data_IF_189634204674
#
_entry.id   IF_189634204674
#
_cell.length_a   1.000
_cell.length_b   1.000
_cell.length_c   1.000
_cell.angle_alpha   90.00
_cell.angle_beta   90.00
_cell.angle_gamma   90.00
#
_symmetry.space_group_name_H-M   'P 1'
#
loop_
_entity.id
_entity.type
_entity.pdbx_description
1 polymer ?
#
# COMPACT_ATOMS: atom_id res chain seq x y z
N UNK A 1 -2.36 35.18 16.50
CA UNK A 1 -1.68 34.03 17.07
C UNK A 1 -0.04 33.83 16.62
N UNK A 2 0.41 34.34 15.55
CA UNK A 2 1.60 34.07 15.14
C UNK A 2 2.51 35.16 15.29
N UNK A 3 3.44 35.53 16.35
CA UNK A 3 4.05 36.57 16.56
C UNK A 3 5.42 36.27 15.51
N UNK A 4 5.40 37.08 13.95
CA UNK A 4 6.53 37.08 13.43
C UNK A 4 8.04 37.03 13.72
N UNK A 5 8.24 37.98 14.94
CA UNK A 5 9.29 38.37 15.71
C UNK A 5 9.76 36.91 16.44
N UNK A 6 9.28 35.84 16.55
CA UNK A 6 9.59 34.59 17.42
C UNK A 6 10.45 34.00 16.56
N UNK A 7 11.71 33.20 17.22
CA UNK A 7 13.12 32.79 16.33
C UNK A 7 12.23 31.44 15.87
N UNK A 8 12.23 31.35 14.52
CA UNK A 8 12.46 29.99 14.12
C UNK A 8 13.00 28.47 14.17
N UNK A 9 12.05 27.69 14.98
CA UNK A 9 12.78 26.89 16.10
C UNK A 9 12.60 25.36 15.18
N UNK A 10 11.54 25.27 14.23
CA UNK A 10 11.19 24.09 13.73
C UNK A 10 11.93 24.41 12.60
N UNK A 11 12.71 23.10 11.92
CA UNK A 11 13.30 22.49 10.81
C UNK A 11 12.08 21.37 10.10
N UNK A 12 10.98 21.80 9.31
CA UNK A 12 10.40 20.97 8.17
C UNK A 12 11.66 20.02 7.65
N UNK A 13 11.30 18.58 7.61
CA UNK A 13 12.06 17.45 6.75
C UNK A 13 11.22 16.46 6.19
N UNK A 14 11.43 16.08 5.31
CA UNK A 14 10.19 15.13 4.25
C UNK A 14 11.01 13.79 4.64
N UNK A 15 9.95 13.23 4.59
CA UNK A 15 10.21 11.72 4.76
C UNK A 15 9.45 10.94 3.77
N UNK A 16 9.88 10.01 2.93
CA UNK A 16 9.56 9.14 2.07
C UNK A 16 9.58 7.88 2.53
N UNK A 17 8.12 6.77 2.18
CA UNK A 17 8.47 5.61 2.09
C UNK A 17 7.44 5.19 0.76
N UNK A 18 8.09 3.68 0.38
CA UNK A 18 7.36 3.09 -0.72
C UNK A 18 6.84 1.63 0.44
N UNK A 19 5.62 0.97 -0.60
CA UNK A 19 5.11 -0.35 -0.44
C UNK A 19 5.32 -1.56 -1.59
N UNK A 20 6.02 -2.42 -1.39
CA UNK A 20 6.19 -3.64 -1.88
C UNK A 20 5.69 -4.78 -1.73
N UNK A 21 5.53 -5.54 -2.87
CA UNK A 21 4.61 -7.22 -2.07
C UNK A 21 5.23 -7.02 -0.94
N UNK A 22 4.29 -8.54 -0.60
CA UNK A 22 4.45 -9.09 0.80
C UNK A 22 5.63 -9.87 1.17
N UNK A 23 5.86 -10.39 0.17
CA UNK A 23 7.37 -11.61 -0.16
C UNK A 23 8.53 -10.48 0.07
N UNK A 24 8.47 -9.74 -0.25
CA UNK A 24 9.92 -8.73 0.33
C UNK A 24 10.17 -9.02 1.82
N UNK A 25 9.44 -9.04 2.49
CA UNK A 25 9.58 -9.06 3.81
C UNK A 25 9.21 -10.39 4.55
N UNK A 26 9.42 -10.73 5.65
CA UNK A 26 8.86 -11.93 6.46
C UNK A 26 7.61 -11.18 7.75
N UNK A 27 6.37 -12.16 7.18
CA UNK A 27 5.24 -11.76 7.84
C UNK A 27 5.21 -11.43 9.50
N UNK A 28 6.52 -11.61 10.37
CA UNK A 28 6.27 -11.21 12.11
C UNK A 28 7.75 -10.68 12.16
N UNK A 29 8.87 -10.52 11.36
CA UNK A 29 10.28 -9.89 11.39
C UNK A 29 10.12 -8.27 10.72
N UNK A 30 10.60 -7.47 11.33
CA UNK A 30 11.04 -6.27 11.16
C UNK A 30 12.77 -6.14 10.64
N UNK A 31 13.59 -6.04 9.56
CA UNK A 31 14.76 -5.57 9.48
C UNK A 31 14.90 -4.47 9.71
N UNK A 32 16.02 -4.12 9.98
CA UNK A 32 16.89 -2.46 10.10
C UNK A 32 18.12 -2.49 9.77
N UNK A 33 18.65 -1.44 9.03
CA UNK A 33 19.54 -1.29 8.62
C UNK A 33 19.92 0.06 8.54
N UNK A 34 21.45 -0.67 9.39
CA UNK A 34 22.00 1.62 9.87
C UNK A 34 23.27 1.70 9.21
N UNK A 35 23.46 0.56 8.08
CA UNK A 35 24.99 0.66 7.64
C UNK A 35 24.43 1.28 5.99
N UNK A 36 23.18 2.36 6.02
CA UNK A 36 23.61 3.25 4.33
C UNK A 36 24.22 3.79 4.32
N UNK A 37 24.46 4.35 2.69
CA UNK A 37 25.64 5.21 2.13
C UNK A 37 25.88 6.43 3.08
N UNK A 38 24.67 7.18 3.22
CA UNK A 38 24.65 8.31 3.91
C UNK A 38 24.46 8.05 5.46
N UNK A 39 24.59 6.70 5.90
CA UNK A 39 24.73 6.68 7.58
C UNK A 39 23.14 7.03 8.31
N UNK A 40 22.26 6.77 7.44
CA UNK A 40 20.52 6.94 7.55
C UNK A 40 20.27 5.52 8.00
N UNK A 41 19.28 5.39 8.39
CA UNK A 41 18.48 3.67 8.89
C UNK A 41 17.14 3.97 8.23
N UNK A 42 17.41 2.67 7.63
CA UNK A 42 16.22 2.34 6.51
C UNK A 42 15.33 0.95 7.34
N UNK A 43 14.31 1.18 7.20
CA UNK A 43 13.47 -0.50 7.67
C UNK A 43 13.11 -0.91 6.82
N UNK A 44 12.70 -2.08 6.92
CA UNK A 44 12.04 -2.81 6.06
C UNK A 44 11.01 -3.83 6.55
N UNK A 45 9.67 -3.31 6.86
CA UNK A 45 8.39 -3.82 7.96
C UNK A 45 7.63 -4.45 6.86
N UNK A 46 6.98 -5.65 7.85
CA UNK A 46 5.66 -6.27 7.63
C UNK A 46 4.62 -5.34 7.96
N UNK A 47 4.16 -5.06 6.69
CA UNK A 47 2.65 -3.96 6.64
C UNK A 47 1.24 -4.82 5.84
N UNK A 48 0.36 -4.92 6.38
CA UNK A 48 -0.90 -5.09 5.87
C UNK A 48 -0.69 -5.86 4.64
N UNK A 49 -0.30 -7.26 5.01
CA UNK A 49 0.54 -8.31 3.71
C UNK A 49 1.67 -7.88 3.20
N UNK A 50 1.74 -6.80 3.02
CA UNK A 50 2.92 -5.78 1.73
C UNK A 50 4.30 -6.06 2.93
N UNK A 51 5.20 -4.99 2.42
CA UNK A 51 5.98 -4.41 2.78
C UNK A 51 6.42 -3.35 2.54
N UNK A 52 6.73 -2.87 3.51
CA UNK A 52 6.69 -0.99 3.67
C UNK A 52 8.15 -0.96 4.12
N UNK A 53 9.29 0.37 3.33
CA UNK A 53 10.60 0.73 2.99
C UNK A 53 10.43 1.95 3.29
N UNK A 54 11.46 2.39 4.09
CA UNK A 54 11.95 3.43 4.48
C UNK A 54 12.95 4.50 5.29
N UNK A 55 13.12 5.26 5.66
CA UNK A 55 13.04 6.54 5.39
C UNK A 55 13.92 7.16 4.90
N UNK A 56 13.65 8.64 3.92
CA UNK A 56 14.60 9.50 3.51
C UNK A 56 14.08 10.76 4.65
N UNK A 57 15.26 11.14 4.72
CA UNK A 57 15.33 12.28 5.52
C UNK A 57 15.95 14.09 4.72
N UNK A 58 15.19 14.80 4.15
CA UNK A 58 15.74 15.70 3.12
C UNK A 58 14.93 17.12 3.77
N UNK A 59 15.95 18.20 3.82
CA UNK A 59 15.11 19.11 4.24
C UNK A 59 13.64 20.06 2.77
N UNK A 60 12.66 20.41 3.64
CA UNK A 60 11.68 20.77 2.91
C UNK A 60 10.45 21.79 3.17
N UNK A 61 10.37 22.27 2.59
CA UNK A 61 9.24 23.29 2.49
C UNK A 61 8.03 22.52 3.15
N UNK A 62 7.44 23.93 4.29
CA UNK A 62 6.10 23.16 4.97
C UNK A 62 5.09 23.25 3.68
N UNK A 63 4.21 22.19 3.43
CA UNK A 63 3.06 21.77 2.26
C UNK A 63 2.04 20.89 3.08
N UNK A 64 0.73 21.44 2.42
CA UNK A 64 -0.41 20.63 3.02
C UNK A 64 -0.36 19.20 2.18
N UNK A 65 0.34 19.34 0.44
CA UNK A 65 0.30 18.09 -0.19
C UNK A 65 1.77 17.65 -0.37
N UNK A 66 2.37 17.05 0.79
CA UNK A 66 3.81 16.36 0.50
C UNK A 66 3.69 15.45 -0.69
N UNK A 67 5.04 15.36 -1.87
CA UNK A 67 4.56 14.73 -2.98
C UNK A 67 5.89 13.55 -2.96
N UNK A 68 6.14 12.38 -2.79
CA UNK A 68 7.21 11.75 -2.70
C UNK A 68 7.97 12.14 -4.38
N UNK A 69 9.49 12.03 -4.41
CA UNK A 69 10.12 12.24 -5.94
C UNK A 69 10.50 10.76 -6.13
N UNK A 70 11.24 11.31 -7.39
CA UNK A 70 11.63 9.92 -8.14
C UNK A 70 13.36 9.58 -7.29
N UNK A 71 13.77 10.61 -7.05
CA UNK A 71 15.14 10.98 -6.38
C UNK A 71 15.19 9.39 -4.86
N UNK A 72 14.06 10.74 -3.97
CA UNK A 72 13.60 9.65 -2.72
C UNK A 72 13.61 8.30 -3.01
N UNK A 73 12.93 7.83 -4.16
CA UNK A 73 12.53 6.66 -4.29
C UNK A 73 13.39 5.52 -4.75
N UNK A 74 14.13 5.87 -5.82
CA UNK A 74 15.00 5.50 -6.07
C UNK A 74 16.20 5.03 -5.33
N UNK A 75 16.90 5.93 -4.23
CA UNK A 75 17.50 5.95 -3.03
C UNK A 75 16.98 4.69 -2.46
N UNK A 76 15.99 4.66 -1.76
CA UNK A 76 15.41 3.76 -0.87
C UNK A 76 15.88 2.31 -1.86
N UNK A 77 14.67 2.07 -2.72
CA UNK A 77 15.39 0.88 -3.63
C UNK A 77 17.33 0.51 -4.02
N UNK A 78 17.78 1.37 -4.31
CA UNK A 78 19.19 0.96 -4.15
C UNK A 78 20.05 0.74 -3.04
N UNK A 79 19.36 1.42 -1.67
CA UNK A 79 19.87 0.77 -0.35
C UNK A 79 19.34 -0.65 -0.09
N UNK A 80 18.27 -0.95 -0.63
CA UNK A 80 17.49 -1.87 -0.05
C UNK A 80 18.50 -3.46 -1.12
N UNK A 81 19.63 -3.18 -2.08
CA UNK A 81 20.21 -3.44 -3.04
C UNK A 81 21.02 -4.06 -1.96
N UNK A 82 21.68 -3.02 -1.50
CA UNK A 82 23.05 -3.28 -0.90
C UNK A 82 23.18 -4.58 0.04
N UNK A 83 24.84 -4.72 -0.16
CA UNK A 83 25.29 -6.10 0.34
C UNK A 83 25.01 -6.77 1.39
N UNK A 84 24.00 -6.35 2.44
CA UNK A 84 23.49 -6.80 3.45
C UNK A 84 22.00 -7.34 3.04
N UNK A 85 21.58 -7.01 2.25
CA UNK A 85 19.94 -8.03 2.31
C UNK A 85 20.34 -8.69 0.84
N UNK A 86 21.77 -9.46 0.82
CA UNK A 86 22.47 -10.46 0.01
C UNK A 86 22.15 -11.73 0.90
N UNK A 87 21.93 -11.73 2.43
CA UNK A 87 21.63 -12.75 3.02
C UNK A 87 20.18 -13.34 3.18
N UNK A 88 19.31 -12.41 2.54
CA UNK A 88 18.40 -13.42 1.79
C UNK A 88 18.38 -13.59 0.86
N UNK A 89 18.15 -14.66 0.18
CA UNK A 89 18.11 -15.53 -1.09
C UNK A 89 17.43 -14.75 -2.42
N UNK A 90 17.63 -13.52 -2.28
CA UNK A 90 17.01 -12.85 -3.59
C UNK A 90 17.58 -13.08 -4.81
N UNK A 91 17.39 -14.08 -5.42
CA UNK A 91 17.86 -14.44 -6.54
C UNK A 91 17.20 -13.54 -7.71
N UNK A 92 16.62 -12.47 -7.37
CA UNK A 92 15.69 -11.84 -8.39
C UNK A 92 15.89 -10.04 -7.74
N UNK A 93 16.48 -9.31 -8.69
CA UNK A 93 16.64 -7.81 -8.33
C UNK A 93 15.19 -7.31 -7.92
N UNK A 94 15.15 -6.25 -6.81
CA UNK A 94 14.07 -5.81 -6.50
C UNK A 94 14.00 -4.10 -7.79
N UNK A 95 12.89 -4.77 -8.41
CA UNK A 95 12.95 -3.68 -9.28
C UNK A 95 11.53 -2.14 -9.14
N UNK A 96 11.84 -0.95 -9.75
CA UNK A 96 10.90 -0.30 -9.47
C UNK A 96 9.40 -0.55 -9.87
N UNK A 97 9.32 -1.30 -10.82
CA UNK A 97 7.89 -2.15 -10.92
C UNK A 97 7.62 -2.41 -10.03
N UNK A 98 8.33 -2.91 -9.10
CA UNK A 98 7.58 -4.06 -7.42
C UNK A 98 7.05 -2.76 -6.49
N UNK A 99 7.15 -0.94 -7.04
CA UNK A 99 6.67 -0.64 -5.66
C UNK A 99 5.32 -0.20 -6.19
N UNK A 100 4.41 -0.39 -5.12
CA UNK A 100 3.03 -0.23 -5.56
C UNK A 100 2.42 0.77 -4.68
N UNK A 101 2.87 1.39 -3.99
CA UNK A 101 2.74 2.86 -3.64
C UNK A 101 3.74 3.80 -2.91
N UNK A 102 4.35 5.15 -2.93
CA UNK A 102 4.85 5.88 -2.70
C UNK A 102 4.50 7.17 -2.10
N UNK A 103 4.93 7.45 -0.55
CA UNK A 103 4.13 8.36 0.02
C UNK A 103 5.23 9.35 0.82
N UNK A 104 4.94 11.02 0.64
CA UNK A 104 6.05 11.66 1.89
C UNK A 104 5.06 12.35 3.02
N UNK A 105 5.93 12.49 3.83
CA UNK A 105 5.21 13.13 4.81
C UNK A 105 6.35 13.95 5.63
N UNK A 106 6.00 15.21 6.45
CA UNK A 106 6.80 16.23 6.85
C UNK A 106 6.60 15.95 8.45
N UNK A 107 7.82 16.09 8.39
CA UNK A 107 8.52 16.01 10.51
C UNK A 107 8.44 17.41 10.88
N UNK A 108 8.05 17.35 12.03
CA UNK A 108 8.45 19.20 12.50
C UNK A 108 9.58 18.65 13.26
N UNK A 109 10.82 18.75 12.84
CA UNK A 109 11.88 18.81 13.76
C UNK A 109 12.10 20.29 14.62
N UNK A 110 12.76 19.89 15.79
CA UNK A 110 12.89 21.75 16.19
C UNK A 110 14.57 21.38 16.79
N UNK A 111 14.94 22.28 16.42
CA UNK A 111 16.40 23.02 16.61
C UNK A 111 16.62 23.72 18.18
N UNK A 112 17.33 23.41 18.82
CA UNK A 112 17.40 23.51 20.17
C UNK A 112 17.93 25.24 19.79
N UNK A 113 17.53 26.67 20.36
CA UNK A 113 17.80 27.68 19.38
C UNK A 113 19.43 28.42 20.99
N UNK A 114 19.71 26.87 21.86
CA UNK A 114 20.78 26.96 22.55
C UNK A 114 21.94 26.23 22.40
N UNK A 115 21.74 25.29 21.59
CA UNK A 115 22.80 24.52 20.90
C UNK A 115 23.34 24.68 19.88
N UNK A 116 24.31 24.96 19.93
CA UNK A 116 25.76 25.13 18.48
C UNK A 116 25.67 24.19 17.05
N UNK A 117 24.61 22.81 17.58
CA UNK A 117 25.02 21.72 16.44
C UNK A 117 23.91 21.60 16.29
N UNK A 118 23.81 21.94 14.57
CA UNK A 118 22.37 21.81 14.04
C UNK A 118 22.15 20.38 13.03
N UNK A 119 23.08 19.64 13.86
CA UNK A 119 23.01 17.99 13.52
C UNK A 119 22.10 17.20 14.50
N UNK A 120 22.42 17.36 15.75
CA UNK A 120 21.63 17.32 17.12
C UNK A 120 20.55 17.84 17.30
N UNK A 121 19.47 18.03 15.80
CA UNK A 121 18.46 18.06 16.42
C UNK A 121 17.55 17.35 17.19
N UNK A 122 17.19 17.95 18.78
CA UNK A 122 16.55 17.45 19.84
C UNK A 122 15.15 16.48 19.62
N UNK A 123 15.20 15.39 19.57
CA UNK A 123 14.22 14.42 19.38
C UNK A 123 13.33 13.90 20.60
N UNK A 124 13.60 15.31 21.51
CA UNK A 124 12.95 15.46 22.98
C UNK A 124 12.17 16.25 23.11
N UNK A 125 11.53 15.97 23.86
CA UNK A 125 9.30 16.68 24.18
C UNK A 125 10.30 18.17 24.69
N UNK A 126 9.70 19.26 23.99
CA UNK A 126 9.54 20.41 24.63
C UNK A 126 8.18 20.62 25.23
N UNK A 127 7.80 21.91 25.86
CA UNK A 127 6.62 21.96 26.66
C UNK A 127 6.08 23.39 25.98
N UNK A 128 5.76 22.99 24.30
CA UNK A 128 4.99 23.38 23.74
C UNK A 128 4.76 22.35 22.64
N UNK A 129 3.12 21.87 22.97
CA UNK A 129 2.67 20.19 22.43
C UNK A 129 3.48 20.04 21.05
N UNK A 130 4.69 19.23 21.35
CA UNK A 130 6.03 19.06 19.95
C UNK A 130 5.90 17.45 20.49
N UNK A 131 5.87 16.10 20.17
CA UNK A 131 6.36 15.05 20.33
C UNK A 131 6.03 13.47 19.30
N UNK A 132 5.95 12.76 20.15
CA UNK A 132 5.76 11.38 18.90
C UNK A 132 4.61 10.86 19.69
N UNK A 133 4.04 9.96 18.06
CA UNK A 133 3.21 9.09 18.18
C UNK A 133 3.16 8.28 19.56
N UNK A 134 4.70 7.97 19.96
CA UNK A 134 4.72 6.94 21.11
C UNK A 134 4.12 7.36 22.36
N UNK A 135 4.11 8.74 22.52
CA UNK A 135 4.37 9.44 23.83
C UNK A 135 2.95 10.53 23.99
N UNK A 136 1.93 10.24 23.09
CA UNK A 136 0.60 11.29 22.48
C UNK A 136 0.07 11.58 23.95
N UNK A 137 -0.34 10.35 24.69
CA UNK A 137 -1.22 9.96 25.52
C UNK A 137 -0.62 10.93 26.80
N UNK A 138 0.68 10.93 27.05
CA UNK A 138 1.89 11.57 28.09
C UNK A 138 1.57 12.89 28.05
N UNK A 139 1.80 13.29 26.80
CA UNK A 139 1.98 14.81 25.76
C UNK A 139 0.18 15.34 26.40
N UNK A 140 -0.39 14.99 26.08
CA UNK A 140 -2.19 15.27 26.31
C UNK A 140 -2.46 15.45 27.76
N UNK A 141 -1.90 14.74 28.78
CA UNK A 141 -1.77 14.75 29.66
C UNK A 141 -0.94 16.21 30.65
N UNK A 142 0.46 16.08 30.26
CA UNK A 142 1.10 17.12 30.88
C UNK A 142 0.84 18.56 30.25
N UNK A 143 0.15 18.42 28.90
CA UNK A 143 -0.93 20.11 27.98
C UNK A 143 -2.01 20.22 28.86
N UNK A 144 -3.20 19.26 29.75
CA UNK A 144 -3.71 19.77 30.13
C UNK A 144 -3.39 19.89 31.50
N UNK A 145 -2.60 19.59 32.16
CA UNK A 145 -1.85 19.91 33.48
C UNK A 145 -1.13 21.27 33.95
N UNK A 146 -0.64 21.71 32.58
CA UNK A 146 -0.18 22.72 32.65
C UNK A 146 -1.50 23.81 32.16
N UNK A 147 -2.20 23.50 31.32
CA UNK A 147 -3.81 24.30 30.99
C UNK A 147 -4.74 24.59 32.56
N UNK A 148 -4.79 23.45 33.14
CA UNK A 148 -5.31 23.48 34.39
C UNK A 148 -4.60 24.45 35.40
N UNK A 149 -3.27 24.55 35.75
CA UNK A 149 -2.39 25.36 36.06
C UNK A 149 -2.57 26.85 35.92
N UNK A 150 -2.58 27.31 34.45
CA UNK A 150 -2.11 28.31 33.80
C UNK A 150 -3.43 28.90 34.41
N UNK A 151 -5.14 28.17 34.18
CA UNK A 151 -5.95 29.19 33.78
C UNK A 151 -6.74 28.55 35.36
N UNK A 152 -5.47 28.62 36.38
CA UNK A 152 -6.86 27.78 37.49
C UNK A 152 -8.47 27.05 37.28
N UNK A 153 -8.08 26.07 36.99
CA UNK A 153 -9.36 25.42 36.86
C UNK A 153 -9.24 24.12 37.55
N UNK A 154 -9.96 23.45 38.02
CA UNK A 154 -10.30 22.58 39.07
C UNK A 154 -10.57 21.25 38.15
N UNK A 155 -10.10 20.32 38.36
CA UNK A 155 -9.69 19.18 37.94
C UNK A 155 -9.17 17.30 39.09
N UNK A 156 -10.18 16.76 38.50
CA UNK A 156 -9.26 15.34 39.41
C UNK A 156 -8.50 14.77 38.53
N UNK A 157 -7.44 13.90 38.92
CA UNK A 157 -6.29 13.16 38.39
C UNK A 157 -6.82 12.83 37.08
N UNK A 158 -5.50 12.27 36.25
CA UNK A 158 -6.07 12.07 35.10
C UNK A 158 -6.28 10.28 35.22
N UNK A 159 -6.89 10.03 34.19
CA UNK A 159 -7.74 8.93 34.27
C UNK A 159 -7.58 8.11 32.66
N UNK A 160 -6.79 8.48 31.89
CA UNK A 160 -6.51 7.97 31.10
C UNK A 160 -5.64 6.68 30.71
N UNK A 161 -4.55 6.22 31.74
CA UNK A 161 -3.78 4.87 32.08
C UNK A 161 -4.98 4.07 32.36
N UNK A 162 -5.17 3.43 31.19
CA UNK A 162 -5.96 1.68 31.46
C UNK A 162 -7.36 2.00 30.90
N UNK A 163 -7.27 3.41 30.50
CA UNK A 163 -8.85 3.96 29.15
C UNK A 163 -8.84 3.22 27.91
N UNK A 164 -9.82 1.97 27.56
CA UNK A 164 -9.50 1.59 26.17
C UNK A 164 -10.30 2.49 25.29
N UNK A 165 -9.72 2.82 24.34
CA UNK A 165 -9.77 3.38 23.06
C UNK A 165 -11.21 2.36 22.33
N UNK A 166 -12.03 3.38 21.50
CA UNK A 166 -13.62 2.81 20.59
C UNK A 166 -12.19 1.74 19.81
N UNK A 167 -13.46 0.43 19.69
CA UNK A 167 -13.06 -0.90 19.53
C UNK A 167 -12.26 -1.61 20.02
N UNK A 168 -11.44 -0.97 21.38
CA UNK A 168 -10.48 -2.19 21.93
C UNK A 168 -11.14 -2.64 23.08
N UNK A 169 -12.56 -2.51 23.32
CA UNK A 169 -13.29 -3.43 24.46
C UNK A 169 -13.92 -4.61 23.69
N UNK A 170 -13.16 -5.95 24.00
CA UNK A 170 -13.90 -7.18 23.66
C UNK A 170 -13.00 -7.68 22.62
N UNK A 171 -11.88 -7.07 22.13
CA UNK A 171 -11.07 -8.04 21.34
C UNK A 171 -10.47 -9.05 21.92
N UNK A 172 -10.43 -10.40 20.91
CA UNK A 172 -9.05 -11.36 20.71
C UNK A 172 -8.83 -11.68 19.55
N UNK A 173 -7.74 -12.47 19.58
CA UNK A 173 -7.36 -13.00 18.73
C UNK A 173 -7.73 -13.89 17.94
N UNK A 174 -9.10 -14.41 18.71
CA UNK A 174 -9.88 -15.18 17.70
C UNK A 174 -11.72 -14.50 17.50
N UNK A 175 -11.26 -13.22 17.74
CA UNK A 175 -12.58 -12.07 17.45
C UNK A 175 -12.99 -12.52 15.76
N UNK A 176 -12.39 -12.49 15.18
CA UNK A 176 -12.93 -13.10 13.71
C UNK A 176 -13.57 -14.49 13.42
N UNK A 177 -13.53 -15.32 14.18
CA UNK A 177 -14.03 -16.89 14.32
C UNK A 177 -15.68 -16.46 14.33
N UNK A 178 -15.80 -15.49 14.99
CA UNK A 178 -17.01 -14.90 15.66
C UNK A 178 -17.58 -13.88 14.30
N UNK A 179 -17.15 -13.38 13.90
CA UNK A 179 -17.49 -12.59 12.14
C UNK A 179 -17.86 -13.89 11.11
N UNK A 180 -16.94 -15.10 11.24
CA UNK A 180 -16.87 -16.05 10.19
C UNK A 180 -18.67 -16.57 10.53
N UNK A 181 -18.55 -16.72 11.67
CA UNK A 181 -19.61 -18.05 12.18
C UNK A 181 -21.04 -17.26 12.20
N UNK A 182 -20.68 -15.83 12.78
CA UNK A 182 -22.39 -15.16 12.66
C UNK A 182 -22.73 -14.44 11.46
N UNK A 183 -21.61 -13.82 10.61
CA UNK A 183 -22.20 -13.28 9.50
C UNK A 183 -21.97 -14.29 8.61
N UNK A 184 -21.24 -15.02 8.07
CA UNK A 184 -20.70 -15.85 6.96
C UNK A 184 -19.51 -15.09 5.90
N UNK A 185 -19.04 -14.41 6.95
CA UNK A 185 -17.98 -13.33 6.27
C UNK A 185 -16.53 -14.17 5.56
N UNK A 186 -15.65 -13.77 4.62
CA UNK A 186 -14.56 -14.54 4.27
C UNK A 186 -13.67 -14.55 5.00
N UNK A 187 -13.09 -15.85 5.46
CA UNK A 187 -11.61 -15.96 6.47
C UNK A 187 -10.73 -16.78 5.63
N UNK A 188 -9.23 -16.71 5.67
CA UNK A 188 -8.64 -17.44 4.89
C UNK A 188 -8.95 -19.16 5.57
N UNK A 189 -9.42 -20.09 5.08
CA UNK A 189 -9.51 -21.47 5.48
C UNK A 189 -8.16 -21.93 5.02
N UNK A 190 -7.50 -22.10 5.78
CA UNK A 190 -5.75 -22.95 6.19
C UNK A 190 -6.25 -24.06 5.81
N UNK A 191 -7.30 -24.49 4.48
CA UNK A 191 -7.20 -25.90 4.17
C UNK A 191 -5.90 -26.74 3.94
N UNK A 192 -5.55 -26.96 4.87
CA UNK A 192 -3.88 -27.74 5.03
C UNK A 192 -4.63 -29.60 4.07
N UNK A 193 -5.91 -29.87 4.04
CA UNK A 193 -6.38 -30.53 3.31
C UNK A 193 -6.45 -31.25 1.80
N UNK A 194 -5.89 -29.93 0.94
CA UNK A 194 -5.70 -30.18 -0.34
C UNK A 194 -4.16 -29.79 -0.46
N UNK A 195 -3.36 -29.89 0.49
CA UNK A 195 -1.60 -29.81 -0.12
C UNK A 195 -0.94 -30.49 -1.22
N UNK A 196 -1.79 -31.09 -2.00
CA UNK A 196 -1.32 -32.39 -3.24
C UNK A 196 -1.62 -31.90 -4.61
N UNK A 197 -2.32 -30.46 -4.74
CA UNK A 197 -2.93 -30.39 -5.83
C UNK A 197 -2.07 -28.90 -6.03
N UNK A 198 -2.33 -28.09 -4.98
CA UNK A 198 -2.22 -26.52 -5.47
C UNK A 198 -0.61 -26.33 -5.34
N UNK A 199 0.53 -26.37 -4.96
CA UNK A 199 1.77 -26.40 -5.56
C UNK A 199 1.95 -26.74 -6.87
N UNK A 200 1.33 -27.37 -7.95
CA UNK A 200 1.70 -27.72 -9.11
C UNK A 200 1.45 -26.53 -10.17
N UNK A 201 0.28 -26.00 -9.42
CA UNK A 201 -0.72 -25.01 -10.43
C UNK A 201 -0.21 -23.21 -10.31
N UNK A 202 0.39 -23.54 -9.79
CA UNK A 202 1.92 -21.93 -9.56
C UNK A 202 0.78 -20.77 -8.60
N UNK A 203 -0.02 -20.94 -8.54
CA UNK A 203 -0.93 -19.86 -7.80
C UNK A 203 -0.49 -19.72 -6.67
N UNK A 204 -0.17 -17.85 -6.50
CA UNK A 204 0.18 -17.48 -5.88
C UNK A 204 -0.72 -17.29 -4.48
N UNK A 205 -0.13 -17.06 -3.28
CA UNK A 205 -1.15 -17.42 -2.26
C UNK A 205 -1.20 -15.60 -1.36
N UNK A 206 -2.55 -14.69 -2.41
CA UNK A 206 -2.98 -13.90 -2.14
C UNK A 206 -4.39 -14.01 -1.54
N UNK A 207 -4.67 -14.97 -0.67
CA UNK A 207 -5.68 -14.74 -0.05
C UNK A 207 -6.35 -13.45 1.16
N UNK A 208 -7.20 -12.98 0.64
CA UNK A 208 -7.60 -11.62 1.32
C UNK A 208 -8.38 -12.42 2.60
N UNK A 209 -8.24 -11.93 4.15
CA UNK A 209 -8.83 -12.46 4.95
C UNK A 209 -9.88 -11.20 5.59
N UNK A 210 -10.91 -11.18 5.10
CA UNK A 210 -11.99 -9.99 5.37
C UNK A 210 -12.40 -10.11 6.68
N UNK A 211 -12.70 -11.36 7.34
CA UNK A 211 -13.10 -10.99 8.84
C UNK A 211 -11.43 -10.99 9.65
N UNK A 212 -10.53 -11.33 9.59
CA UNK A 212 -9.21 -10.90 10.39
C UNK A 212 -9.13 -9.63 10.42
N UNK A 213 -9.24 -8.79 9.09
CA UNK A 213 -9.01 -7.40 8.58
C UNK A 213 -9.84 -6.87 9.55
N UNK A 214 -11.14 -6.92 9.68
CA UNK A 214 -12.01 -6.35 10.71
C UNK A 214 -11.58 -6.47 11.64
N UNK A 215 -11.83 -7.65 12.28
CA UNK A 215 -11.12 -7.97 13.75
C UNK A 215 -10.01 -6.98 14.25
N UNK A 216 -9.05 -7.14 13.39
CA UNK A 216 -7.67 -6.08 13.74
C UNK A 216 -8.08 -4.60 13.73
N UNK A 217 -8.18 -4.24 12.64
CA UNK A 217 -8.79 -2.93 12.70
C UNK A 217 -9.94 -2.47 13.66
N UNK A 218 -11.13 -2.89 13.24
CA UNK A 218 -12.47 -2.62 14.18
C UNK A 218 -12.14 -2.82 15.78
N UNK A 219 -11.57 -3.71 15.87
CA UNK A 219 -11.56 -4.82 17.05
C UNK A 219 -13.45 -5.35 17.24
N UNK A 220 -13.91 -5.03 18.25
CA UNK A 220 -14.81 -4.92 18.94
C UNK A 220 -15.93 -4.27 18.01
N UNK A 221 -15.93 -3.35 17.74
CA UNK A 221 -16.50 -2.79 16.37
C UNK A 221 -16.85 -3.50 15.11
N UNK A 222 -15.78 -4.52 14.98
CA UNK A 222 -16.31 -5.16 13.82
C UNK A 222 -17.59 -5.86 13.47
N UNK A 223 -18.18 -6.22 14.44
CA UNK A 223 -19.40 -6.79 14.33
C UNK A 223 -20.51 -5.71 13.38
N UNK A 224 -20.46 -4.53 14.42
CA UNK A 224 -21.31 -3.34 13.74
C UNK A 224 -20.75 -3.04 11.85
N UNK A 225 -19.63 -3.23 11.87
CA UNK A 225 -18.94 -3.29 10.26
C UNK A 225 -19.84 -4.41 9.38
N UNK A 226 -19.40 -5.83 10.19
CA UNK A 226 -19.70 -6.93 9.79
C UNK A 226 -21.93 -6.84 9.18
N UNK A 227 -22.66 -5.98 10.03
CA UNK A 227 -23.77 -6.02 10.52
C UNK A 227 -24.33 -4.98 9.04
N UNK A 228 -23.50 -4.16 8.62
CA UNK A 228 -23.98 -3.22 7.58
C UNK A 228 -23.68 -4.06 6.22
N UNK A 229 -22.86 -5.14 6.07
CA UNK A 229 -22.44 -5.60 5.04
C UNK A 229 -23.68 -6.63 4.36
N UNK A 230 -23.72 -6.09 3.08
CA UNK A 230 -24.48 -6.79 1.99
C UNK A 230 -24.00 -8.22 1.54
N UNK A 231 -25.58 -9.12 1.21
CA UNK A 231 -25.07 -10.41 0.80
C UNK A 231 -24.13 -10.12 -0.63
N UNK A 232 -23.41 -11.40 -0.75
CA UNK A 232 -22.66 -11.33 -2.05
C UNK A 232 -23.30 -12.20 -3.00
N UNK A 233 -24.60 -13.03 -2.68
CA UNK A 233 -25.12 -13.91 -3.72
C UNK A 233 -24.57 -14.86 -3.88
N UNK A 234 -23.02 -15.41 -3.93
CA UNK A 234 -22.47 -16.79 -3.63
C UNK A 234 -22.66 -17.40 -2.39
N UNK A 235 -22.33 -19.10 -2.63
CA UNK A 235 -22.37 -19.60 -1.79
C UNK A 235 -21.39 -19.31 -0.46
N UNK A 236 -20.68 -18.81 -0.87
CA UNK A 236 -19.48 -18.66 0.22
C UNK A 236 -18.54 -17.50 -0.44
N UNK A 237 -18.18 -16.58 0.01
CA UNK A 237 -18.49 -15.65 1.33
C UNK A 237 -20.25 -15.26 1.28
N UNK A 238 -20.81 -15.40 2.51
CA UNK A 238 -21.94 -14.99 2.52
C UNK A 238 -22.23 -13.31 2.23
N UNK A 239 -22.05 -12.84 3.15
CA UNK A 239 -21.98 -11.04 3.21
C UNK A 239 -20.13 -10.48 2.86
N UNK A 240 -20.43 -9.75 2.76
CA UNK A 240 -19.18 -8.85 2.50
C UNK A 240 -18.69 -8.61 1.20
N UNK A 241 -19.29 -7.58 0.26
CA UNK A 241 -18.66 -7.31 -1.05
C UNK A 241 -17.59 -6.93 -1.15
N UNK A 242 -16.71 -6.75 -1.65
CA UNK A 242 -14.89 -6.38 -1.77
C UNK A 242 -15.09 -4.87 -2.29
N UNK A 243 -14.63 -4.18 -2.31
CA UNK A 243 -14.62 -3.23 -3.15
C UNK A 243 -13.31 -3.28 -4.30
N UNK A 244 -12.47 -3.99 -4.03
CA UNK A 244 -11.09 -4.44 -4.97
C UNK A 244 -10.68 -5.69 -4.90
N UNK A 245 -10.35 -6.28 -5.95
CA UNK A 245 -10.78 -8.04 -5.46
C UNK A 245 -9.87 -8.12 -4.64
N UNK A 246 -8.38 -7.82 -4.71
CA UNK A 246 -7.16 -8.49 -3.96
C UNK A 246 -6.81 -7.96 -2.58
N UNK A 247 -7.86 -7.07 -2.22
CA UNK A 247 -7.66 -6.73 -0.93
C UNK A 247 -9.09 -6.82 0.32
N UNK A 248 -9.08 -6.88 1.74
CA UNK A 248 -9.63 -7.19 2.45
C UNK A 248 -10.90 -6.25 2.70
N UNK A 249 -10.79 -4.97 1.77
CA UNK A 249 -11.79 -4.09 2.09
C UNK A 249 -13.25 -4.44 2.08
N UNK A 250 -14.26 -4.38 2.19
CA UNK A 250 -15.26 -4.05 1.60
C UNK A 250 -16.39 -2.77 1.47
N UNK A 251 -17.50 -2.98 1.13
CA UNK A 251 -18.31 -2.13 1.16
C UNK A 251 -18.82 -1.10 2.22
N UNK A 252 -18.85 -2.32 3.02
CA UNK A 252 -19.77 -1.76 4.82
C UNK A 252 -18.44 -0.74 5.17
N UNK A 253 -17.07 -0.94 5.28
CA UNK A 253 -16.27 -0.23 5.32
C UNK A 253 -16.63 1.25 5.58
N UNK A 254 -16.78 1.76 4.10
CA UNK A 254 -17.31 2.60 3.42
C UNK A 254 -18.35 3.69 3.99
N UNK A 255 -19.24 2.28 4.79
CA UNK A 255 -21.06 3.17 5.44
C UNK A 255 -20.31 3.25 6.91
N UNK A 256 -19.56 2.45 7.25
CA UNK A 256 -18.75 2.81 8.50
C UNK A 256 -18.17 3.69 8.66
N UNK A 257 -16.91 4.33 7.74
CA UNK A 257 -16.29 5.64 7.67
C UNK A 257 -17.08 6.21 7.57
N UNK A 258 -18.45 6.63 7.21
CA UNK A 258 -18.88 7.97 6.82
C UNK A 258 -19.73 8.01 8.58
N UNK A 259 -19.89 6.93 9.16
CA UNK A 259 -20.71 7.23 10.39
C UNK A 259 -18.99 7.67 11.79
N UNK A 260 -17.92 7.53 11.17
CA UNK A 260 -16.35 7.78 11.39
C UNK A 260 -16.11 9.05 11.12
N UNK A 261 -17.18 9.96 10.88
CA UNK A 261 -17.24 11.39 10.18
C UNK A 261 -15.56 11.24 9.03
N UNK A 262 -16.25 10.26 7.67
CA UNK A 262 -15.27 10.16 6.26
C UNK A 262 -16.24 11.41 5.82
N UNK A 263 -15.79 12.69 5.21
CA UNK A 263 -16.69 13.29 4.35
C UNK A 263 -15.94 13.49 2.85
N UNK A 264 -14.83 12.61 2.68
CA UNK A 264 -14.26 12.96 1.60
C UNK A 264 -14.05 11.51 1.15
N UNK A 265 -13.57 11.21 -0.50
CA UNK A 265 -12.79 9.82 -1.23
C UNK A 265 -11.55 9.36 -0.31
N UNK A 266 -10.99 10.96 0.16
CA UNK A 266 -9.43 10.82 0.22
C UNK A 266 -9.76 10.02 1.78
N UNK A 267 -10.81 10.14 2.87
CA UNK A 267 -10.48 9.93 4.01
C UNK A 267 -10.57 8.22 4.37
N UNK A 268 -11.62 7.91 3.32
CA UNK A 268 -11.76 6.59 3.07
C UNK A 268 -10.67 5.93 2.57
N UNK A 269 -9.99 6.20 1.28
CA UNK A 269 -8.89 5.87 1.04
C UNK A 269 -7.79 5.79 1.62
N UNK A 270 -7.08 6.99 2.13
CA UNK A 270 -5.79 7.23 2.98
C UNK A 270 -6.14 7.00 4.60
N UNK A 271 -7.24 6.84 4.81
CA UNK A 271 -7.09 7.17 6.93
C UNK A 271 -8.09 6.27 7.16
N UNK A 272 -8.94 5.33 6.27
CA UNK A 272 -10.19 4.33 6.90
C UNK A 272 -9.48 3.17 6.58
N UNK A 273 -9.29 2.39 5.09
CA UNK A 273 -8.56 1.22 5.17
C UNK A 273 -7.14 1.67 4.71
N UNK A 274 -6.58 2.61 4.63
CA UNK A 274 -5.12 2.73 3.51
C UNK A 274 -5.02 2.71 2.45
N UNK A 275 -5.73 1.96 1.68
CA UNK A 275 -5.52 1.37 0.58
C UNK A 275 -4.71 2.02 -0.81
N UNK A 276 -4.69 3.39 -0.86
CA UNK A 276 -4.29 4.28 -1.02
C UNK A 276 -2.74 4.36 -0.90
N UNK A 277 -2.24 4.12 0.33
CA UNK A 277 -0.88 3.98 0.78
C UNK A 277 -0.21 2.01 0.24
N UNK A 278 -1.36 1.00 0.35
CA UNK A 278 -0.99 0.19 -0.05
C UNK A 278 -0.39 -0.46 -1.43
N UNK A 279 -1.35 0.25 -2.32
CA UNK A 279 -1.97 -0.44 -3.85
C UNK A 279 -2.45 1.29 -4.56
N UNK A 280 -2.02 1.78 -5.37
CA UNK A 280 -2.29 2.99 -5.44
C UNK A 280 -3.04 2.71 -6.86
N UNK A 281 -3.34 1.61 -7.98
CA UNK A 281 -3.89 1.12 -8.56
C UNK A 281 -5.35 0.63 -8.10
N UNK A 282 -5.33 -0.27 -7.09
CA UNK A 282 -5.91 -0.66 -6.44
C UNK A 282 -7.02 0.29 -5.69
N UNK A 283 -6.81 1.56 -5.34
CA UNK A 283 -7.25 2.19 -4.84
C UNK A 283 -8.13 3.08 -5.80
N UNK A 284 -7.78 3.24 -6.54
CA UNK A 284 -7.89 3.67 -8.28
C UNK A 284 -9.05 2.69 -8.44
N UNK A 285 -9.09 1.70 -8.31
CA UNK A 285 -9.90 0.75 -9.06
C UNK A 285 -11.33 0.58 -8.10
N UNK A 286 -10.93 1.04 -6.67
CA UNK A 286 -12.21 0.62 -5.79
C UNK A 286 -12.70 1.88 -5.58
N UNK A 287 -12.40 3.30 -6.14
CA UNK A 287 -12.66 4.59 -6.14
C UNK A 287 -13.98 5.03 -6.63
N UNK A 288 -14.50 4.83 -7.76
CA UNK A 288 -15.94 5.05 -8.27
C UNK A 288 -16.71 4.22 -7.20
N UNK A 289 -16.70 3.01 -6.66
CA UNK A 289 -17.61 2.37 -5.91
C UNK A 289 -17.68 2.91 -4.82
N UNK A 290 -16.49 3.75 -4.33
CA UNK A 290 -16.51 3.93 -2.94
C UNK A 290 -16.90 5.80 -3.03
N UNK A 291 -17.30 6.29 -3.97
CA UNK A 291 -17.91 7.55 -4.74
C UNK A 291 -19.02 7.36 -4.63
N UNK A 292 -19.33 6.73 -4.97
CA UNK A 292 -21.11 6.28 -5.32
C UNK A 292 -21.98 6.00 -4.09
N UNK A 293 -20.98 4.90 -3.32
CA UNK A 293 -21.72 4.44 -2.02
C UNK A 293 -21.73 5.57 -1.21
N UNK A 294 -20.39 6.68 -1.16
CA UNK A 294 -20.54 7.76 -0.22
C UNK A 294 -21.68 8.71 -0.37
N UNK A 295 -21.61 9.42 -2.08
CA UNK A 295 -22.37 9.97 -2.53
C UNK A 295 -23.72 9.89 -2.01
N UNK A 296 -24.23 8.37 -2.41
CA UNK A 296 -25.30 7.81 -1.31
C UNK A 296 -25.99 8.45 0.18
N UNK A 297 -24.81 7.94 1.19
CA UNK A 297 -24.58 8.26 1.94
C UNK A 297 -24.78 9.61 2.35
N UNK A 298 -23.76 10.17 1.97
CA UNK A 298 -24.22 11.96 2.26
C UNK A 298 -24.91 13.31 1.43
N UNK A 299 -25.84 12.13 0.27
CA UNK A 299 -26.37 13.06 -0.45
C UNK A 299 -26.00 14.00 -1.47
N UNK A 300 -25.09 13.53 -1.97
CA UNK A 300 -23.73 14.62 -2.62
C UNK A 300 -24.34 14.78 -4.53
N UNK A 301 -24.70 15.73 -4.68
CA UNK A 301 -24.90 15.67 -6.20
C UNK A 301 -23.96 14.82 -7.08
N UNK A 302 -24.30 14.53 -8.62
CA UNK A 302 -23.50 14.11 -9.59
C UNK A 302 -22.25 15.20 -10.13
N UNK A 303 -22.19 16.24 -9.29
CA UNK A 303 -21.32 17.11 -9.48
C UNK A 303 -20.07 17.25 -8.26
N UNK A 304 -20.79 17.00 -7.15
CA UNK A 304 -20.14 16.76 -6.01
C UNK A 304 -19.28 15.62 -5.91
N UNK A 305 -19.87 14.21 -6.33
CA UNK A 305 -19.75 12.95 -6.73
C UNK A 305 -17.85 12.81 -8.07
N UNK A 306 -18.46 14.00 -8.96
CA UNK A 306 -16.98 14.21 -9.51
C UNK A 306 -16.10 14.92 -9.39
N UNK A 307 -16.13 16.02 -8.62
CA UNK A 307 -14.93 16.95 -7.92
C UNK A 307 -14.71 15.94 -6.97
N UNK A 308 -15.13 15.11 -6.19
CA UNK A 308 -14.63 13.79 -5.31
C UNK A 308 -13.36 13.26 -5.81
N UNK A 309 -14.30 12.53 -7.12
CA UNK A 309 -13.33 11.65 -8.13
C UNK A 309 -12.00 12.20 -8.72
N UNK A 310 -12.49 13.09 -9.00
CA UNK A 310 -11.31 14.59 -9.35
C UNK A 310 -10.19 14.35 -8.16
N UNK A 311 -10.53 14.68 -7.12
CA UNK A 311 -9.25 15.33 -6.13
C UNK A 311 -8.80 14.31 -5.85
N UNK A 312 -9.75 12.60 -5.53
CA UNK A 312 -9.12 11.71 -5.09
C UNK A 312 -8.10 10.87 -5.83
N UNK A 313 -8.67 11.02 -7.33
CA UNK A 313 -7.28 10.64 -8.39
C UNK A 313 -5.99 11.92 -8.75
N UNK A 314 -5.93 13.30 -8.40
CA UNK A 314 -4.97 13.75 -8.23
C UNK A 314 -4.22 13.53 -6.65
N UNK A 315 -5.07 13.43 -5.30
CA UNK A 315 -3.94 12.71 -4.43
C UNK A 315 -3.67 11.11 -4.68
N UNK A 316 -4.20 10.49 -5.50
CA UNK A 316 -3.52 9.17 -5.90
C UNK A 316 -2.31 9.48 -6.74
N UNK A 317 -2.62 10.30 -7.99
CA UNK A 317 -1.63 10.61 -8.74
C UNK A 317 -0.37 11.23 -8.12
N UNK A 318 -0.26 12.08 -7.38
CA UNK A 318 0.50 13.01 -6.93
C UNK A 318 1.50 12.54 -5.65
N UNK A 319 0.03 12.68 -4.91
CA UNK A 319 0.85 12.12 -3.38
C UNK A 319 1.03 11.01 -3.27
N UNK A 320 0.44 9.69 -3.84
CA UNK A 320 0.53 7.96 -3.69
C UNK A 320 2.00 7.50 -4.50
N UNK A 321 2.81 8.50 -5.37
CA UNK A 321 2.88 8.03 -6.24
C UNK A 321 2.82 7.43 -7.54
N UNK A 322 1.59 7.46 -7.78
CA UNK A 322 1.37 6.66 -9.48
C UNK A 322 1.72 7.53 -10.89
N UNK A 323 2.26 8.97 -10.30
CA UNK A 323 2.46 10.07 -11.55
C UNK A 323 4.08 9.33 -12.09
N UNK A 324 4.88 9.16 -11.12
CA UNK A 324 6.47 8.66 -11.05
C UNK A 324 6.31 7.25 -11.69
N UNK A 325 5.11 6.27 -11.44
CA UNK A 325 4.97 4.74 -12.34
C UNK A 325 4.54 5.26 -13.44
N UNK A 326 3.93 6.06 -13.84
CA UNK A 326 3.11 6.28 -15.46
C UNK A 326 4.07 7.14 -16.38
N UNK A 327 4.90 8.09 -15.30
CA UNK A 327 5.74 8.75 -16.48
C UNK A 327 7.06 8.30 -16.88
N UNK A 328 7.48 6.99 -16.20
CA UNK A 328 8.20 5.90 -16.57
C UNK A 328 8.11 5.06 -18.01
N UNK A 329 6.62 4.65 -17.25
CA UNK A 329 5.83 4.05 -18.45
C UNK A 329 6.49 4.64 -19.95
N UNK A 330 6.53 5.90 -19.87
CA UNK A 330 6.27 6.94 -21.33
C UNK A 330 8.08 6.58 -22.06
N UNK A 331 9.00 6.92 -20.57
CA UNK A 331 10.31 7.23 -21.35
C UNK A 331 11.72 6.22 -20.82
N UNK A 332 11.24 4.96 -20.17
CA UNK A 332 12.00 4.02 -19.93
C UNK A 332 11.91 2.50 -20.40
N UNK A 333 11.19 2.93 -21.88
CA UNK A 333 11.66 1.46 -22.52
C UNK A 333 12.94 1.03 -22.47
N UNK A 334 13.63 0.55 -21.86
CA UNK A 334 15.24 -0.50 -21.52
C UNK A 334 14.82 -1.49 -22.28
N UNK A 335 14.00 -1.42 -23.56
CA UNK A 335 13.76 -2.55 -24.39
C UNK A 335 14.46 -2.14 -25.38
N UNK A 336 14.59 -3.56 -26.01
CA UNK A 336 16.06 -3.50 -27.27
C UNK A 336 15.38 -4.29 -28.35
N UNK A 337 14.03 -2.86 -28.66
CA UNK A 337 13.42 -3.16 -29.71
C UNK A 337 13.30 -1.83 -30.41
N UNK A 338 13.48 -1.45 -32.15
CA UNK A 338 13.87 -0.76 -32.85
C UNK A 338 12.02 0.90 -32.42
N UNK A 339 12.04 1.60 -32.94
CA UNK A 339 11.07 2.26 -32.38
C UNK A 339 9.86 1.97 -33.13
N UNK A 340 10.09 1.60 -34.57
CA UNK A 340 8.85 0.79 -35.33
C UNK A 340 8.42 -0.42 -35.22
N UNK A 341 8.91 -1.37 -33.88
CA UNK A 341 8.00 -2.72 -33.45
C UNK A 341 7.45 -2.08 -32.42
N UNK A 342 8.15 -1.05 -31.75
CA UNK A 342 7.47 -0.60 -30.09
C UNK A 342 6.36 0.08 -30.31
N UNK A 343 5.34 0.43 -31.38
CA UNK A 343 4.95 1.27 -31.95
C UNK A 343 3.61 0.35 -32.40
N UNK A 344 4.18 -0.53 -33.23
CA UNK A 344 3.43 -1.57 -33.49
C UNK A 344 2.92 -2.40 -32.30
N UNK A 345 3.74 -2.86 -30.84
CA UNK A 345 3.35 -3.75 -29.94
C UNK A 345 2.46 -2.51 -28.94
N UNK A 346 2.38 -1.28 -28.62
CA UNK A 346 1.40 -0.45 -28.04
C UNK A 346 0.49 -0.27 -29.12
N UNK A 347 0.49 -0.38 -30.74
CA UNK A 347 -0.94 -0.41 -30.90
C UNK A 347 -1.74 -1.71 -30.83
N UNK A 348 -1.04 -2.75 -30.16
CA UNK A 348 -1.53 -4.28 -30.09
C UNK A 348 -2.19 -3.96 -28.79
N UNK A 349 -1.33 -3.97 -27.89
CA UNK A 349 -1.65 -3.92 -25.94
C UNK A 349 -2.86 -2.70 -26.43
N UNK A 350 -2.88 -1.73 -27.37
CA UNK A 350 -4.46 -0.90 -26.88
C UNK A 350 -5.77 -1.23 -27.25
N UNK A 351 -5.36 -2.15 -28.40
CA UNK A 351 -6.59 -3.26 -28.67
C UNK A 351 -6.90 -4.02 -27.82
N UNK A 352 -5.87 -4.41 -26.85
CA UNK A 352 -6.56 -5.74 -25.23
C UNK A 352 -6.92 -4.31 -24.48
N UNK A 353 -6.46 -3.60 -24.33
CA UNK A 353 -6.79 -2.69 -23.16
C UNK A 353 -8.30 -1.83 -23.96
N UNK A 354 -9.34 -2.11 -23.67
CA UNK A 354 -10.56 -1.67 -24.19
C UNK A 354 -11.19 -0.57 -22.79
N UNK A 355 -10.64 0.50 -22.95
CA UNK A 355 -10.50 1.27 -21.98
C UNK A 355 -9.79 2.43 -21.35
N UNK A 356 -8.46 2.42 -21.95
CA UNK A 356 -7.55 3.20 -22.15
C UNK A 356 -7.33 3.13 -20.40
N UNK A 357 -7.10 1.88 -20.01
CA UNK A 357 -6.91 1.69 -18.66
C UNK A 357 -5.26 1.55 -18.38
N UNK A 358 -4.49 1.47 -19.36
CA UNK A 358 -3.25 1.36 -19.17
C UNK A 358 -2.66 -0.13 -18.54
N UNK A 359 -3.92 -1.44 -18.64
CA UNK A 359 -3.42 -2.88 -18.12
C UNK A 359 -4.11 -3.49 -18.78
N UNK A 360 -3.86 -5.05 -19.12
CA UNK A 360 -4.58 -6.03 -19.49
C UNK A 360 -4.69 -7.14 -18.41
N UNK A 361 -6.04 -7.08 -18.38
CA UNK A 361 -7.15 -8.10 -17.50
C UNK A 361 -7.17 -9.42 -18.22
N UNK A 362 -7.33 -10.80 -17.57
CA UNK A 362 -7.81 -11.56 -18.01
C UNK A 362 -9.27 -11.79 -18.69
N UNK A 363 -10.07 -11.10 -18.00
CA UNK A 363 -11.46 -10.79 -18.31
C UNK A 363 -11.33 -9.47 -20.34
N UNK A 364 -10.25 -9.05 -19.91
CA UNK A 364 -10.05 -7.82 -21.44
C UNK A 364 -9.10 -9.14 -22.44
N UNK A 365 -8.32 -9.91 -21.98
CA UNK A 365 -7.93 -10.93 -23.29
C UNK A 365 -8.82 -12.27 -23.92
N UNK A 366 -10.09 -12.57 -22.87
CA UNK A 366 -10.84 -13.08 -22.95
C UNK A 366 -11.51 -12.64 -24.09
N UNK A 367 -12.68 -11.81 -23.82
CA UNK A 367 -13.31 -10.69 -24.77
C UNK A 367 -12.52 -10.64 -25.59
N UNK A 368 -11.35 -10.21 -26.10
CA UNK A 368 -10.55 -10.02 -27.42
C UNK A 368 -10.77 -11.27 -27.98
N UNK A 369 -10.86 -12.35 -27.16
CA UNK A 369 -9.96 -14.19 -28.32
C UNK A 369 -11.65 -14.34 -28.64
N UNK A 370 -13.09 -14.06 -28.25
CA UNK A 370 -14.08 -14.08 -27.97
C UNK A 370 -14.86 -13.08 -29.09
N UNK A 371 -14.12 -12.07 -29.91
CA UNK A 371 -14.56 -11.21 -31.02
C UNK A 371 -13.50 -11.29 -31.82
N UNK A 372 -12.66 -12.27 -31.84
CA UNK A 372 -12.15 -13.07 -32.78
C UNK A 372 -12.30 -14.71 -33.23
N UNK A 373 -13.29 -15.39 -32.38
CA UNK A 373 -13.83 -16.67 -32.80
C UNK A 373 -12.62 -17.21 -32.70
N UNK A 374 -11.86 -17.43 -31.40
CA UNK A 374 -10.64 -17.82 -30.68
C UNK A 374 -11.20 -18.35 -29.18
N UNK A 375 -11.00 -19.78 -29.21
CA UNK A 375 -11.89 -20.19 -27.78
C UNK A 375 -10.20 -21.04 -26.88
N UNK A 376 -9.98 -20.36 -26.09
CA UNK A 376 -8.68 -20.70 -25.05
C UNK A 376 -9.58 -21.28 -24.17
N UNK A 377 -9.16 -22.28 -23.56
CA UNK A 377 -9.80 -22.25 -22.08
C UNK A 377 -9.22 -21.70 -20.99
N UNK A 378 -9.73 -21.48 -19.93
CA UNK A 378 -9.33 -20.53 -18.54
C UNK A 378 -8.13 -20.79 -18.13
N UNK A 379 -7.71 -21.95 -18.11
CA UNK A 379 -6.16 -22.32 -17.42
C UNK A 379 -5.18 -21.83 -18.28
N UNK A 380 -5.45 -22.22 -19.50
CA UNK A 380 -4.19 -22.39 -20.32
C UNK A 380 -4.04 -20.52 -20.31
N UNK A 381 -5.19 -19.42 -20.60
CA UNK A 381 -5.33 -18.37 -20.38
C UNK A 381 -4.81 -17.79 -19.30
N UNK A 382 -4.91 -18.61 -18.53
CA UNK A 382 -4.07 -17.99 -17.11
C UNK A 382 -2.58 -18.16 -17.07
N UNK A 383 -2.59 -19.13 -17.20
CA UNK A 383 -1.23 -19.76 -17.76
C UNK A 383 -0.11 -18.83 -18.84
N UNK A 384 -0.75 -18.53 -19.48
CA UNK A 384 -0.21 -16.97 -20.75
C UNK A 384 -0.17 -16.21 -20.21
N UNK A 385 -0.96 -15.73 -19.55
CA UNK A 385 -1.32 -14.33 -18.56
C UNK A 385 0.10 -13.81 -17.55
N UNK A 386 0.12 -15.26 -16.44
CA UNK A 386 1.14 -15.80 -15.19
C UNK A 386 2.78 -15.30 -16.20
N UNK A 387 2.97 -15.87 -16.95
CA UNK A 387 4.16 -15.90 -17.73
C UNK A 387 4.95 -14.08 -18.16
N UNK A 388 3.56 -13.32 -18.49
CA UNK A 388 3.91 -11.91 -19.24
C UNK A 388 3.67 -11.16 -17.96
N UNK A 389 2.96 -11.36 -16.84
CA UNK A 389 2.48 -10.80 -15.61
C UNK A 389 4.06 -10.90 -14.69
N UNK A 390 4.62 -10.24 -14.52
CA UNK A 390 5.96 -10.40 -13.62
C UNK A 390 6.53 -9.77 -12.38
N UNK A 391 4.84 -8.89 -12.55
CA UNK A 391 4.66 -8.28 -10.70
C UNK A 391 4.05 -8.89 -10.15
N UNK A 392 3.38 -10.10 -10.41
CA UNK A 392 1.96 -11.18 -10.33
C UNK A 392 0.28 -10.53 -9.71
N UNK A 393 0.42 -9.13 -10.00
CA UNK A 393 -0.82 -7.94 -10.20
C UNK A 393 -1.91 -8.80 -10.15
N UNK A 394 -1.64 -9.91 -11.43
CA UNK A 394 -3.22 -10.29 -12.25
C UNK A 394 -3.27 -9.36 -13.36
N UNK A 395 -2.61 -8.50 -13.61
CA UNK A 395 -2.77 -7.45 -14.50
C UNK A 395 -1.27 -7.82 -15.40
N UNK A 396 -1.51 -7.38 -16.71
CA UNK A 396 0.17 -7.20 -17.64
C UNK A 396 0.13 -5.59 -18.24
N UNK A 397 0.70 -5.12 -17.59
CA UNK A 397 1.12 -3.82 -18.14
C UNK A 397 2.14 -3.69 -19.51
N UNK A 398 2.05 -2.06 -19.79
CA UNK A 398 2.23 -2.55 -21.01
C UNK A 398 4.09 -2.38 -21.15
N UNK A 399 4.61 -2.19 -19.99
CA UNK A 399 6.28 -2.85 -19.89
C UNK A 399 6.24 -4.23 -19.49
N UNK A 400 5.96 -4.89 -19.30
CA UNK A 400 5.24 -6.28 -19.09
C UNK A 400 4.72 -6.93 -20.43
N UNK A 401 4.05 -6.36 -21.53
CA UNK A 401 3.62 -6.30 -22.62
C UNK A 401 4.53 -6.70 -23.25
N UNK A 402 5.30 -5.58 -23.52
CA UNK A 402 6.39 -5.13 -24.37
C UNK A 402 7.95 -6.01 -24.38
N UNK A 403 8.06 -6.55 -23.26
CA UNK A 403 9.21 -7.26 -22.36
C UNK A 403 8.27 -8.80 -22.87
N UNK A 404 7.48 -9.32 -22.24
CA UNK A 404 6.54 -10.60 -23.27
C UNK A 404 6.93 -10.89 -24.46
N UNK A 405 6.60 -9.72 -25.33
CA UNK A 405 6.91 -9.61 -26.85
C UNK A 405 8.35 -9.23 -27.44
N UNK A 406 9.40 -9.17 -26.60
CA UNK A 406 10.53 -8.66 -27.11
C UNK A 406 11.17 -9.91 -26.97
N UNK A 407 10.93 -11.18 -25.65
CA UNK A 407 11.33 -12.55 -25.81
C UNK A 407 10.89 -13.38 -26.78
N UNK A 408 9.79 -13.22 -27.26
CA UNK A 408 8.96 -14.37 -28.25
C UNK A 408 9.51 -13.31 -29.24
N UNK A 409 9.99 -12.46 -29.56
CA UNK A 409 10.74 -12.12 -30.62
C UNK A 409 11.79 -12.18 -31.00
N UNK A 410 13.15 -13.25 -29.68
CA UNK A 410 14.19 -13.52 -29.70
C UNK A 410 15.26 -12.49 -29.25
N UNK A 411 14.67 -11.33 -28.95
CA UNK A 411 15.76 -10.11 -28.92
C UNK A 411 16.04 -9.85 -27.50
N UNK A 412 15.96 -10.75 -26.38
CA UNK A 412 16.60 -10.85 -25.22
C UNK A 412 18.03 -11.32 -25.67
N UNK A 413 19.01 -10.84 -25.02
CA UNK A 413 20.36 -11.25 -24.72
C UNK A 413 19.88 -11.93 -23.67
N UNK A 414 20.67 -13.46 -23.77
CA UNK A 414 21.01 -14.65 -22.96
C UNK A 414 22.01 -14.09 -21.77
N UNK A 415 20.82 -13.64 -20.48
CA UNK A 415 22.18 -13.50 -19.61
C UNK A 415 22.91 -14.58 -19.49
N UNK A 416 24.50 -13.82 -19.44
CA UNK A 416 25.74 -14.35 -19.00
C UNK A 416 25.82 -15.26 -18.20
N UNK A 417 25.05 -16.83 -18.14
CA UNK A 417 25.44 -17.30 -16.60
C UNK A 417 27.17 -18.27 -17.05
N UNK A 418 28.17 -17.40 -16.11
CA UNK A 418 29.28 -18.17 -15.83
C UNK A 418 29.20 -19.53 -15.56
N UNK A 419 29.67 -20.50 -16.54
CA UNK A 419 30.23 -21.61 -15.61
C UNK A 419 29.77 -22.62 -15.08
N UNK A 420 29.39 -23.86 -15.50
CA UNK A 420 28.68 -25.17 -14.95
C UNK A 420 29.86 -25.14 -13.72
N UNK A 421 29.35 -25.70 -12.88
CA UNK A 421 29.53 -26.38 -11.32
C UNK A 421 28.48 -27.25 -10.74
N UNK A 422 28.73 -28.38 -10.84
CA UNK A 422 27.96 -29.52 -10.61
C UNK A 422 28.50 -29.32 -9.10
N UNK A 423 27.41 -29.15 -8.17
CA UNK A 423 27.55 -29.44 -6.92
C UNK A 423 26.32 -30.25 -6.12
N UNK A 424 26.89 -31.84 -6.01
CA UNK A 424 26.37 -33.02 -5.01
C UNK A 424 25.83 -31.83 -3.84
N UNK A 425 24.59 -32.33 -3.60
CA UNK A 425 23.52 -32.14 -2.26
C UNK A 425 24.26 -33.21 -1.65
N UNK A 426 24.93 -33.20 -0.25
CA UNK A 426 25.87 -34.63 0.46
C UNK A 426 24.64 -33.97 1.91
N UNK A 427 23.81 -34.21 1.76
CA UNK A 427 22.69 -34.89 3.37
C UNK A 427 23.55 -35.44 4.14
N UNK A 428 23.70 -34.50 4.85
CA UNK A 428 23.99 -35.83 6.55
C UNK A 428 23.73 -34.75 7.82
N UNK A 429 23.44 -35.37 9.08
CA UNK A 429 21.88 -36.05 9.33
C UNK A 429 20.70 -35.41 9.54
#
# INVERSE_FOLDING_TARGET
MDNEKSPKICQPSAGVHIVMPGYYSPDNMGLLDPATSDGRVIFFLPWEKMTIAGTTDSPTEITAQPIPTEEDINFILTELISPLCACVSWSHSVRRGDVLAAWSGIRPLVTDPSSKDTQSICRNHIVNIRGKWTTYRAMAQETLDATIKAHHLQAGPCRTVGLMLEGGKGWTPTLYIRLVQDYGLEVECGIAVFQNLSWKLGGAIYRSQVAQHLAATYGGRAFEVAKMAQVTGQRWPIVGKRLVSEFPYIESEVHYAVKEYACTAIDVLARRTRLGFLNVQAADEALPRIVHIMGKQLGWSEQKKQEELNAARTFLYQEMGYKTRSEQLTNTTEISLPLSEVDRYKKRFHKFDKGNKGFITTVDVQQVLESISVQIDENTLHEILNEVDLNKNGQVELNEFLQGQSVCAGHAKPEVGGRGGLLLYVRTP
#
